data_IF_469029767233
#
_entry.id   IF_469029767233
#
_cell.length_a   1.000
_cell.length_b   1.000
_cell.length_c   1.000
_cell.angle_alpha   90.00
_cell.angle_beta   90.00
_cell.angle_gamma   90.00
#
_symmetry.space_group_name_H-M   'P 1'
#
loop_
_entity.id
_entity.type
_entity.pdbx_description
1 polymer ?
#
# COMPACT_ATOMS: atom_id res chain seq x y z
N UNK A 1 15.14 18.79 -5.83
CA UNK A 1 15.41 17.19 -6.21
C UNK A 1 14.25 16.96 -7.43
N UNK A 2 12.95 16.29 -6.75
CA UNK A 2 12.08 15.74 -8.10
C UNK A 2 11.91 16.63 -9.31
N UNK A 3 12.62 18.34 -9.59
CA UNK A 3 12.46 18.39 -10.79
C UNK A 3 13.61 18.59 -11.34
N UNK A 4 14.79 18.42 -10.76
CA UNK A 4 15.99 17.96 -11.66
C UNK A 4 15.95 16.94 -12.27
N UNK A 5 15.53 15.53 -11.60
CA UNK A 5 14.76 14.58 -12.06
C UNK A 5 13.99 14.19 -12.90
N UNK A 6 13.33 15.07 -13.13
CA UNK A 6 12.13 15.22 -14.01
C UNK A 6 13.27 15.59 -15.76
N UNK A 7 13.95 16.72 -15.24
CA UNK A 7 14.69 17.17 -16.18
C UNK A 7 15.53 16.36 -16.91
N UNK A 8 15.52 14.90 -16.30
CA UNK A 8 16.83 14.09 -16.97
C UNK A 8 15.66 12.78 -17.53
N UNK A 9 14.22 12.97 -17.48
CA UNK A 9 13.59 12.10 -18.08
C UNK A 9 12.88 11.12 -17.13
N UNK A 10 13.12 11.60 -16.02
CA UNK A 10 13.12 10.33 -14.90
C UNK A 10 10.95 11.23 -14.87
N UNK A 11 10.47 10.01 -14.53
CA UNK A 11 8.86 10.08 -13.79
C UNK A 11 9.09 10.31 -11.86
N UNK A 12 8.72 11.12 -11.73
CA UNK A 12 8.50 11.35 -10.49
C UNK A 12 7.43 12.27 -9.93
N UNK A 13 7.62 11.46 -8.88
CA UNK A 13 5.68 11.91 -7.30
C UNK A 13 6.30 11.91 -6.33
N UNK A 14 6.34 12.95 -5.73
CA UNK A 14 6.27 12.88 -4.26
C UNK A 14 4.86 12.01 -3.82
N UNK A 15 6.03 10.75 -2.97
CA UNK A 15 5.28 9.50 -2.98
C UNK A 15 4.96 9.89 -0.99
N UNK A 16 3.54 9.72 -1.05
CA UNK A 16 3.26 10.59 0.58
C UNK A 16 2.06 9.62 0.73
N UNK A 17 1.77 8.29 0.26
CA UNK A 17 0.68 7.58 0.49
C UNK A 17 1.05 5.80 1.04
N UNK A 18 2.14 5.88 1.18
CA UNK A 18 3.10 4.55 1.70
C UNK A 18 2.44 4.55 3.35
N UNK A 19 1.61 3.94 3.88
CA UNK A 19 1.70 3.60 5.27
C UNK A 19 2.15 2.18 5.60
N UNK A 20 3.21 2.24 6.58
CA UNK A 20 3.64 0.87 6.88
C UNK A 20 2.64 -0.03 8.28
N UNK A 21 2.33 -0.89 7.79
CA UNK A 21 1.40 -1.97 8.41
C UNK A 21 1.79 -3.03 9.56
N UNK A 22 2.12 -2.50 10.50
CA UNK A 22 2.46 -3.38 11.85
C UNK A 22 1.07 -4.14 12.43
N UNK A 23 0.97 -5.41 13.52
CA UNK A 23 0.13 -5.71 14.38
C UNK A 23 1.16 -6.44 14.98
N UNK A 24 0.57 -5.92 16.79
CA UNK A 24 1.39 -6.93 17.53
C UNK A 24 3.02 -6.73 17.75
N UNK A 25 3.39 -5.27 17.37
CA UNK A 25 5.07 -5.05 17.33
C UNK A 25 5.71 -5.43 16.00
N UNK A 26 5.18 -6.57 15.51
CA UNK A 26 5.90 -7.22 14.09
C UNK A 26 4.95 -5.92 12.68
N UNK A 27 5.76 -5.39 11.71
CA UNK A 27 5.65 -4.97 10.33
C UNK A 27 5.43 -6.22 9.98
N UNK A 28 4.20 -5.93 9.02
CA UNK A 28 3.69 -7.19 7.61
C UNK A 28 3.61 -6.75 6.81
N UNK A 29 3.71 -5.22 6.48
CA UNK A 29 3.65 -4.98 4.99
C UNK A 29 3.71 -3.46 4.69
N UNK A 30 3.09 -3.17 3.26
CA UNK A 30 3.24 -1.93 3.55
C UNK A 30 2.01 -1.13 2.35
N UNK A 31 1.00 -0.98 2.48
CA UNK A 31 -0.17 -0.23 1.77
C UNK A 31 0.31 1.37 1.09
N UNK A 32 0.05 0.60 -0.17
CA UNK A 32 0.09 2.09 -1.18
C UNK A 32 -0.74 2.73 -1.77
N UNK A 33 -1.23 3.59 -1.22
CA UNK A 33 -2.71 4.63 -1.75
C UNK A 33 -2.13 5.48 -3.18
N UNK A 34 -3.30 5.54 -4.29
CA UNK A 34 -3.31 6.13 -5.20
C UNK A 34 -5.07 6.59 -5.48
N UNK A 35 -4.92 7.72 -4.47
CA UNK A 35 -6.44 7.75 -4.19
C UNK A 35 -7.21 8.50 -5.46
N UNK A 36 -6.12 9.07 -5.76
CA UNK A 36 -6.66 9.98 -7.35
C UNK A 36 -6.50 9.07 -8.73
N UNK A 37 -6.04 7.85 -8.71
CA UNK A 37 -6.25 6.59 -9.22
C UNK A 37 -7.31 5.75 -8.98
N UNK A 38 -7.96 5.73 -8.18
CA UNK A 38 -8.92 4.89 -6.98
C UNK A 38 -8.31 3.29 -6.47
N UNK A 39 -7.16 3.37 -6.19
CA UNK A 39 -6.12 2.52 -6.51
C UNK A 39 -5.43 2.41 -5.21
N UNK A 40 -5.39 0.70 -4.62
CA UNK A 40 -4.57 0.46 -3.10
C UNK A 40 -3.59 -0.74 -3.48
N UNK A 41 -2.40 -0.64 -3.31
CA UNK A 41 -1.42 -2.04 -3.28
C UNK A 41 -1.00 -2.10 -1.93
N UNK A 42 -1.24 -3.34 -1.65
CA UNK A 42 -0.82 -4.01 -0.25
C UNK A 42 -0.39 -5.15 -0.16
N UNK A 43 1.44 -4.27 0.07
CA UNK A 43 2.61 -5.47 -0.16
C UNK A 43 2.62 -5.82 1.21
N UNK A 44 2.52 -7.53 1.48
CA UNK A 44 2.85 -8.51 2.22
C UNK A 44 3.78 -9.10 2.32
N UNK A 45 4.80 -8.86 3.45
CA UNK A 45 5.79 -9.33 3.57
C UNK A 45 5.79 -11.02 3.54
N UNK A 46 6.43 -11.94 2.98
CA UNK A 46 6.83 -13.15 3.15
C UNK A 46 7.40 -13.60 4.23
N UNK A 47 6.82 -14.82 5.01
CA UNK A 47 6.97 -15.16 5.86
C UNK A 47 6.35 -14.00 7.44
N UNK A 48 5.72 -13.26 6.86
CA UNK A 48 4.77 -12.77 7.80
C UNK A 48 3.68 -13.75 8.64
N UNK A 49 3.81 -14.04 9.46
CA UNK A 49 2.76 -14.52 10.67
C UNK A 49 1.16 -13.76 10.36
N UNK A 50 1.13 -12.73 9.80
CA UNK A 50 0.06 -12.40 9.07
C UNK A 50 -1.15 -13.63 9.03
N UNK A 51 -2.42 -13.29 9.93
CA UNK A 51 -3.49 -14.15 9.40
C UNK A 51 -4.62 -13.75 7.92
N UNK A 52 -5.20 -14.26 7.54
CA UNK A 52 -6.03 -13.60 6.51
C UNK A 52 -7.09 -13.08 6.97
N UNK A 53 -7.60 -13.60 8.22
CA UNK A 53 -8.50 -12.52 8.95
C UNK A 53 -8.44 -11.41 9.27
N UNK A 54 -6.85 -10.58 9.07
CA UNK A 54 -6.11 -9.92 9.09
C UNK A 54 -6.04 -8.85 7.94
N UNK A 55 -5.84 -9.63 7.28
CA UNK A 55 -5.55 -8.68 5.62
C UNK A 55 -7.15 -8.67 5.47
N UNK A 56 -8.28 -9.91 5.25
CA UNK A 56 -9.58 -9.67 5.31
C UNK A 56 -10.33 -8.38 5.90
N UNK A 57 -9.76 -7.68 7.81
CA UNK A 57 -10.07 -7.24 7.95
C UNK A 57 -9.59 -5.43 7.34
N UNK A 58 -8.65 -5.87 7.66
CA UNK A 58 -7.68 -4.75 6.54
C UNK A 58 -8.51 -4.22 5.02
N UNK A 59 -9.07 -4.78 4.27
CA UNK A 59 -9.42 -4.73 3.25
C UNK A 59 -11.04 -4.33 3.50
N UNK A 60 -11.84 -4.58 4.10
CA UNK A 60 -13.21 -4.36 4.52
C UNK A 60 -13.16 -2.54 5.06
N UNK A 61 -12.18 -2.55 5.97
CA UNK A 61 -11.93 -1.09 6.49
C UNK A 61 -11.72 0.32 4.98
N UNK A 62 -10.43 -0.37 4.13
CA UNK A 62 -10.46 0.14 2.90
C UNK A 62 -11.85 0.51 2.17
N UNK A 63 -12.37 -0.53 1.80
CA UNK A 63 -13.62 -0.48 1.45
C UNK A 63 -14.61 -0.08 1.98
N UNK A 64 -14.69 0.38 3.44
CA UNK A 64 -15.64 1.20 3.76
C UNK A 64 -15.51 2.39 3.53
N UNK A 65 -13.80 3.51 3.38
CA UNK A 65 -13.69 4.85 3.21
C UNK A 65 -14.07 4.60 1.99
N UNK A 66 -13.67 3.94 0.84
CA UNK A 66 -13.58 3.86 -0.55
C UNK A 66 -14.63 2.66 -1.30
N UNK A 67 -15.88 2.59 -1.33
CA UNK A 67 -16.42 1.00 -1.85
C UNK A 67 -16.20 1.23 -3.47
N UNK A 68 -15.04 1.90 -4.01
CA UNK A 68 -14.77 1.97 -5.69
C UNK A 68 -13.54 1.77 -5.28
N UNK A 69 -12.59 1.92 -4.45
CA UNK A 69 -11.12 1.47 -4.44
C UNK A 69 -10.77 0.24 -4.76
N UNK A 70 -9.90 -0.05 -6.00
CA UNK A 70 -9.22 -1.40 -6.67
C UNK A 70 -8.41 -1.49 -5.56
N UNK A 71 -8.36 -2.58 -4.83
CA UNK A 71 -7.33 -3.04 -4.16
C UNK A 71 -6.69 -4.37 -4.64
N UNK A 72 -4.88 -4.06 -4.55
CA UNK A 72 -4.09 -5.66 -5.26
C UNK A 72 -3.15 -6.03 -4.16
N UNK A 73 -3.22 -7.10 -3.60
CA UNK A 73 -2.49 -7.45 -2.81
C UNK A 73 -1.38 -8.49 -3.46
N UNK A 74 -0.10 -8.29 -3.19
CA UNK A 74 0.89 -8.68 -3.41
C UNK A 74 1.90 -8.98 -2.27
N UNK A 75 2.44 -10.47 -2.52
CA UNK A 75 3.09 -10.93 -1.40
C UNK A 75 4.91 -10.52 -2.17
N UNK A 76 5.27 -10.08 -1.14
CA UNK A 76 6.50 -9.31 -1.72
C UNK A 76 7.56 -10.46 -1.02
N UNK A 77 8.67 -10.80 -1.28
CA UNK A 77 10.09 -11.98 -1.89
C UNK A 77 10.48 -11.38 -0.68
#
# INVERSE_FOLDING_TARGET
>A
MARLLRGHGFYVRMHAYEYVLGINNRIFGVLVLEPWRGKAQLYIHKGSLTSEDCINTLLNVLKSIDSKIKINVLYAS
#
